data_IF_303632913329
#
_entry.id   IF_303632913329
#
_cell.length_a   1.000
_cell.length_b   1.000
_cell.length_c   1.000
_cell.angle_alpha   90.00
_cell.angle_beta   90.00
_cell.angle_gamma   90.00
#
_symmetry.space_group_name_H-M   'P 1'
#
loop_
_entity.id
_entity.type
_entity.pdbx_description
1 polymer ?
#
# COMPACT_ATOMS: atom_id res chain seq x y z
N UNK A 1 23.57 -27.39 11.23
CA UNK A 1 23.80 -26.47 11.29
C UNK A 1 22.00 -25.33 10.57
N UNK A 2 20.92 -25.07 11.32
CA UNK A 2 19.99 -24.54 11.41
C UNK A 2 20.20 -23.08 10.47
N UNK A 3 21.18 -22.93 9.75
CA UNK A 3 20.86 -21.98 8.78
C UNK A 3 19.38 -22.01 7.98
N UNK A 4 18.92 -20.53 8.33
CA UNK A 4 17.57 -20.34 7.58
C UNK A 4 16.03 -19.99 7.50
N UNK A 5 16.16 -19.65 9.34
CA UNK A 5 14.97 -19.10 9.48
C UNK A 5 15.13 -17.22 10.16
N UNK A 6 14.23 -16.44 8.97
CA UNK A 6 14.09 -15.10 9.44
C UNK A 6 13.86 -14.44 11.16
N UNK A 7 15.10 -13.81 11.32
CA UNK A 7 14.27 -13.69 12.63
C UNK A 7 13.45 -12.07 12.66
N UNK A 8 12.67 -12.19 13.79
CA UNK A 8 11.80 -10.84 13.93
C UNK A 8 12.57 -9.65 13.54
N UNK A 9 13.22 -9.63 13.65
CA UNK A 9 14.30 -8.00 13.34
C UNK A 9 14.56 -7.90 11.51
N UNK A 10 14.71 -9.16 11.25
CA UNK A 10 14.89 -9.23 9.88
C UNK A 10 13.63 -8.73 8.76
N UNK A 11 12.55 -9.81 9.51
CA UNK A 11 11.14 -9.49 8.56
C UNK A 11 10.52 -7.83 8.93
N UNK A 12 11.20 -7.28 10.13
CA UNK A 12 10.46 -5.53 10.39
C UNK A 12 11.60 -5.11 9.70
N UNK A 13 12.73 -5.03 9.46
CA UNK A 13 13.66 -4.34 8.29
C UNK A 13 12.98 -4.51 6.84
N UNK A 14 12.99 -5.64 6.57
CA UNK A 14 12.26 -5.74 4.97
C UNK A 14 11.19 -4.89 4.57
N UNK A 15 9.86 -5.35 5.89
CA UNK A 15 8.68 -4.47 5.98
C UNK A 15 8.88 -2.74 5.96
N UNK A 16 9.98 -2.41 6.41
CA UNK A 16 10.11 -0.78 6.47
C UNK A 16 11.23 -0.43 5.01
N UNK A 17 11.84 -1.27 4.29
CA UNK A 17 12.06 -1.10 3.24
C UNK A 17 10.70 -1.04 2.29
N UNK A 18 9.77 -2.43 1.52
CA UNK A 18 8.58 -2.13 1.34
C UNK A 18 8.12 -0.91 1.22
N UNK A 19 7.99 -0.46 3.01
CA UNK A 19 7.24 0.58 3.13
C UNK A 19 7.17 2.45 2.73
N UNK A 20 9.41 2.19 2.51
CA UNK A 20 9.65 3.38 2.34
C UNK A 20 9.75 3.33 0.68
N UNK A 21 9.30 2.37 0.08
CA UNK A 21 8.85 2.56 -1.39
C UNK A 21 7.16 3.12 -2.06
N UNK A 22 6.35 1.74 -1.01
CA UNK A 22 5.04 2.24 -0.91
C UNK A 22 4.96 3.87 -0.76
N UNK A 23 5.36 4.38 0.43
CA UNK A 23 4.44 5.67 0.81
C UNK A 23 5.36 6.28 -0.89
N UNK A 24 6.30 6.50 -1.56
CA UNK A 24 6.63 7.32 -2.34
C UNK A 24 5.48 6.69 -3.50
N UNK A 25 5.51 5.86 -4.16
CA UNK A 25 4.28 5.32 -4.78
C UNK A 25 2.68 5.99 -4.55
N UNK A 26 2.60 5.71 -3.36
CA UNK A 26 0.80 6.22 -3.05
C UNK A 26 0.92 8.33 -3.57
N UNK A 27 2.11 8.48 -2.96
CA UNK A 27 2.05 9.98 -3.22
C UNK A 27 2.31 10.08 -4.74
N UNK A 28 2.79 9.96 -5.51
CA UNK A 28 2.77 9.86 -7.07
C UNK A 28 1.72 9.80 -7.43
N UNK A 29 0.68 8.29 -6.84
CA UNK A 29 -0.49 7.75 -7.76
C UNK A 29 -1.75 9.03 -7.34
N UNK A 30 -1.57 10.02 -6.41
CA UNK A 30 -2.10 10.39 -6.14
C UNK A 30 -1.82 11.73 -6.62
N UNK A 31 -1.19 12.27 -7.26
CA UNK A 31 -0.91 13.41 -8.22
C UNK A 31 -1.21 13.06 -9.50
N UNK A 32 -0.82 11.76 -9.61
CA UNK A 32 -1.13 11.30 -11.34
C UNK A 32 -2.91 11.57 -11.23
N UNK A 33 -3.66 11.00 -9.68
CA UNK A 33 -5.19 10.87 -9.95
C UNK A 33 -5.77 12.67 -10.09
N UNK A 34 -5.14 13.28 -9.45
CA UNK A 34 -5.40 14.69 -9.78
C UNK A 34 -5.36 15.17 -10.85
N UNK A 35 -4.00 14.84 -11.67
CA UNK A 35 -3.82 15.83 -13.17
C UNK A 35 -4.31 14.70 -13.79
N UNK A 36 -5.06 13.90 -13.77
CA UNK A 36 -5.68 12.69 -15.08
C UNK A 36 -6.85 13.61 -15.76
N UNK A 37 -7.53 14.76 -14.70
CA UNK A 37 -8.48 15.23 -15.02
C UNK A 37 -10.29 14.64 -14.49
N UNK A 38 -9.96 13.18 -13.74
CA UNK A 38 -10.98 12.60 -13.66
C UNK A 38 -11.43 13.76 -11.91
N UNK A 39 -11.14 14.35 -11.86
CA UNK A 39 -11.12 14.85 -10.18
C UNK A 39 -11.01 16.39 -10.30
N UNK A 40 -12.47 16.78 -10.20
CA UNK A 40 -11.68 18.56 -10.41
C UNK A 40 -12.58 18.93 -8.14
N UNK A 41 -11.00 19.32 -7.85
CA UNK A 41 -10.76 19.75 -6.67
C UNK A 41 -11.37 20.89 -6.43
N UNK A 42 -11.51 21.74 -7.24
CA UNK A 42 -11.78 23.08 -7.28
C UNK A 42 -13.57 22.99 -6.81
N UNK A 43 -14.16 22.23 -7.13
CA UNK A 43 -14.95 21.96 -6.08
C UNK A 43 -15.81 21.46 -4.69
N UNK A 44 -14.59 21.19 -4.46
CA UNK A 44 -14.88 20.65 -2.94
C UNK A 44 -14.38 21.96 -1.98
N UNK A 45 -14.31 21.27 -0.40
CA UNK A 45 -14.03 22.36 0.44
C UNK A 45 -12.36 22.24 0.97
N UNK A 46 -11.55 23.22 1.30
CA UNK A 46 -10.17 22.60 1.98
C UNK A 46 -10.15 21.75 3.06
N UNK A 47 -10.70 20.85 2.99
CA UNK A 47 -10.82 19.74 4.12
C UNK A 47 -10.45 18.45 3.82
N UNK A 48 -10.61 16.90 4.60
CA UNK A 48 -9.59 15.75 3.88
C UNK A 48 -10.82 15.34 3.58
N UNK A 49 -11.75 15.35 3.28
CA UNK A 49 -12.99 14.40 2.65
C UNK A 49 -12.09 14.08 1.01
N UNK A 50 -11.74 14.88 0.22
CA UNK A 50 -11.38 14.50 -1.39
C UNK A 50 -9.87 13.55 -1.13
N UNK A 51 -8.61 14.59 -0.18
CA UNK A 51 -8.04 13.96 0.00
C UNK A 51 -8.25 12.46 0.39
N UNK A 52 -8.89 12.02 1.25
CA UNK A 52 -9.04 10.90 1.78
C UNK A 52 -9.41 9.98 0.74
N UNK A 53 -10.39 9.95 -0.06
CA UNK A 53 -10.94 9.48 -1.18
C UNK A 53 -9.61 9.10 -2.20
N UNK A 54 -9.07 10.05 -2.79
CA UNK A 54 -7.57 9.72 -3.48
C UNK A 54 -6.97 9.11 -3.08
N UNK A 55 -6.41 9.39 -1.84
CA UNK A 55 -5.54 8.01 -1.11
C UNK A 55 -5.89 7.15 -1.15
N UNK A 56 -7.29 6.53 -0.72
CA UNK A 56 -7.76 5.04 -0.66
C UNK A 56 -7.70 4.52 -1.93
N UNK A 57 -8.03 5.24 -3.18
CA UNK A 57 -7.79 4.57 -4.23
C UNK A 57 -6.20 4.23 -4.50
N UNK A 58 -5.39 5.32 -3.66
CA UNK A 58 -3.65 4.76 -4.35
C UNK A 58 -3.41 3.54 -3.22
N UNK A 59 -4.23 3.76 -2.34
CA UNK A 59 -3.76 2.59 -1.24
C UNK A 59 -4.01 1.35 -2.09
N UNK A 60 -5.62 1.23 -2.34
CA UNK A 60 -5.84 -0.10 -2.89
C UNK A 60 -5.47 -0.08 -4.00
N UNK A 61 -4.75 0.82 -5.12
CA UNK A 61 -3.75 0.28 -5.82
C UNK A 61 -2.15 -0.11 -5.79
N UNK A 62 -2.00 0.19 -4.59
CA UNK A 62 -0.26 -0.11 -3.88
C UNK A 62 -0.83 -1.39 -3.68
N UNK A 63 -2.09 -1.96 -2.66
CA UNK A 63 -2.30 -3.08 -2.42
C UNK A 63 -2.21 -4.42 -3.11
N UNK A 64 -2.13 -3.96 -5.05
CA UNK A 64 -2.29 -4.63 -5.56
C UNK A 64 -0.79 -4.89 -5.95
N UNK A 65 0.28 -4.11 -5.91
CA UNK A 65 1.40 -4.18 -6.07
C UNK A 65 2.41 -5.42 -5.02
N UNK A 66 1.57 -6.12 -4.08
CA UNK A 66 1.83 -6.63 -2.72
C UNK A 66 0.61 -8.13 -2.68
N UNK A 67 0.43 -8.27 -4.10
CA UNK A 67 -0.68 -9.50 -3.73
C UNK A 67 0.19 -10.85 -3.61
N UNK A 68 0.32 -11.62 -2.95
CA UNK A 68 1.12 -12.80 -2.56
C UNK A 68 0.62 -13.21 -3.59
N UNK A 69 2.13 -13.78 -4.43
CA UNK A 69 2.25 -14.67 -5.86
C UNK A 69 1.93 -16.09 -6.06
N UNK A 70 2.33 -17.00 -4.57
CA UNK A 70 2.35 -18.27 -4.14
C UNK A 70 0.82 -18.46 -3.63
N UNK A 71 0.23 -19.92 -3.94
CA UNK A 71 -0.80 -20.10 -2.77
C UNK A 71 -0.33 -20.22 -1.65
N UNK A 72 0.59 -20.70 -1.07
CA UNK A 72 0.85 -20.84 0.24
C UNK A 72 1.13 -19.49 1.11
N UNK A 73 1.27 -18.12 0.09
CA UNK A 73 1.63 -16.91 0.83
C UNK A 73 -0.32 -16.20 0.89
N UNK A 74 -0.59 -16.58 -0.44
CA UNK A 74 -1.75 -16.00 -0.71
C UNK A 74 -2.79 -16.43 0.92
N UNK A 75 -2.78 -17.93 1.60
CA UNK A 75 -3.29 -18.90 2.23
C UNK A 75 -2.76 -17.99 3.56
N UNK A 76 -1.61 -17.94 3.69
CA UNK A 76 -1.21 -17.07 5.25
C UNK A 76 -1.91 -15.86 5.03
N UNK A 77 -2.02 -14.97 3.63
CA UNK A 77 -2.26 -13.90 4.00
C UNK A 77 -3.80 -13.51 4.41
N UNK A 78 -4.55 -15.07 3.99
CA UNK A 78 -6.47 -14.85 4.13
C UNK A 78 -6.25 -15.22 5.68
N UNK A 79 -5.54 -15.74 6.30
CA UNK A 79 -5.24 -16.06 8.01
C UNK A 79 -4.76 -15.04 8.75
N UNK A 80 -4.50 -14.13 7.99
CA UNK A 80 -3.56 -12.93 8.70
C UNK A 80 -4.88 -11.68 9.03
N UNK A 81 -6.20 -12.06 7.49
CA UNK A 81 -6.46 -10.87 7.35
C UNK A 81 -8.18 -11.42 8.41
N UNK A 82 -8.05 -12.66 9.49
CA UNK A 82 -8.95 -12.71 10.61
C UNK A 82 -8.98 -12.02 11.78
N UNK A 83 -7.67 -11.67 11.89
CA UNK A 83 -6.93 -11.22 13.20
C UNK A 83 -7.30 -9.52 13.22
#
# INVERSE_FOLDING_TARGET
MEEGKMTKTQFMKKVRELARETKKDIIDECWRLLNSGAIDYQKYENGYALPKTVMTVACEKAAWNWHPLSSDLKAEARNLRKF
#
